data_IF_164834945584
#
_entry.id   IF_164834945584
#
_cell.length_a   1.000
_cell.length_b   1.000
_cell.length_c   1.000
_cell.angle_alpha   90.00
_cell.angle_beta   90.00
_cell.angle_gamma   90.00
#
_symmetry.space_group_name_H-M   'P 1'
#
loop_
_entity.id
_entity.type
_entity.pdbx_description
1 polymer ?
#
# COMPACT_ATOMS: atom_id res chain seq x y z
N UNK A 1 39.27 36.67 -26.01
CA UNK A 1 39.97 35.68 -24.58
C UNK A 1 38.70 34.87 -23.84
N UNK A 2 38.60 33.89 -24.48
CA UNK A 2 37.98 32.58 -24.12
C UNK A 2 38.34 31.56 -24.17
N UNK A 3 38.81 31.09 -25.59
CA UNK A 3 39.61 29.93 -25.98
C UNK A 3 41.01 30.06 -24.94
N UNK A 4 41.50 30.26 -24.39
CA UNK A 4 42.56 30.43 -23.45
C UNK A 4 42.26 29.85 -22.20
N UNK A 5 41.30 30.18 -21.65
CA UNK A 5 41.37 29.30 -20.12
C UNK A 5 40.59 27.96 -20.32
N UNK A 6 39.32 27.84 -21.68
CA UNK A 6 39.65 26.01 -21.97
C UNK A 6 41.11 25.68 -22.04
N UNK A 7 41.71 26.46 -22.60
CA UNK A 7 42.88 25.71 -23.60
C UNK A 7 43.47 25.36 -22.14
N UNK A 8 43.60 25.81 -20.67
CA UNK A 8 44.19 25.98 -19.71
C UNK A 8 44.14 24.90 -19.46
N UNK A 9 42.76 24.79 -18.72
CA UNK A 9 41.86 23.99 -18.06
C UNK A 9 42.27 22.26 -18.59
N UNK A 10 42.39 22.76 -20.18
CA UNK A 10 42.39 20.66 -20.66
C UNK A 10 43.86 20.36 -20.69
N UNK A 11 45.01 21.97 -20.42
CA UNK A 11 46.48 21.69 -20.06
C UNK A 11 47.36 21.35 -18.87
N UNK A 12 46.37 21.48 -18.01
CA UNK A 12 46.47 20.70 -16.67
C UNK A 12 45.86 19.22 -16.34
N UNK A 13 45.28 18.56 -17.16
CA UNK A 13 44.70 17.00 -17.96
C UNK A 13 46.35 16.55 -18.31
N UNK A 14 47.38 16.95 -18.85
CA UNK A 14 48.45 16.50 -19.62
C UNK A 14 49.49 16.67 -19.06
N UNK A 15 49.82 16.24 -17.34
CA UNK A 15 51.38 16.29 -16.70
C UNK A 15 50.99 15.65 -15.57
N UNK A 16 50.96 13.97 -15.81
CA UNK A 16 51.25 12.98 -14.76
C UNK A 16 49.87 12.87 -14.02
N UNK A 17 49.09 12.38 -14.82
CA UNK A 17 47.41 12.01 -14.36
C UNK A 17 47.58 11.19 -12.75
N UNK A 18 47.74 11.32 -12.44
CA UNK A 18 48.21 10.29 -10.39
C UNK A 18 46.73 10.83 -10.25
N UNK A 19 45.18 10.96 -10.31
CA UNK A 19 44.39 10.89 -9.77
C UNK A 19 44.44 11.24 -7.68
N UNK A 20 43.79 12.92 -7.65
CA UNK A 20 44.33 12.85 -6.32
C UNK A 20 43.58 11.42 -5.42
N UNK A 21 44.09 10.50 -4.40
CA UNK A 21 43.20 9.97 -3.55
C UNK A 21 42.17 10.37 -3.02
N UNK A 22 41.79 11.33 -2.77
CA UNK A 22 40.35 12.05 -2.09
C UNK A 22 39.30 11.75 -2.81
N UNK A 23 39.87 12.19 -4.24
CA UNK A 23 38.61 11.51 -5.61
C UNK A 23 38.50 10.07 -5.58
N UNK A 24 39.63 9.62 -5.55
CA UNK A 24 39.27 7.38 -5.63
C UNK A 24 38.33 7.56 -3.77
N UNK A 25 38.45 8.38 -2.79
CA UNK A 25 37.90 7.51 -1.77
C UNK A 25 36.42 7.99 -1.36
N UNK A 26 36.52 9.46 -2.61
CA UNK A 26 35.24 10.16 -2.36
C UNK A 26 33.86 9.39 -3.32
N UNK A 27 34.42 8.36 -4.03
CA UNK A 27 33.87 7.31 -5.49
C UNK A 27 33.62 5.85 -4.77
N UNK A 28 34.92 5.69 -3.60
CA UNK A 28 34.53 4.35 -2.48
C UNK A 28 33.10 4.64 -1.64
N UNK A 29 33.12 5.89 -1.42
CA UNK A 29 32.33 6.37 0.06
C UNK A 29 30.86 6.82 -0.73
N UNK A 30 30.90 6.94 -2.03
CA UNK A 30 29.79 7.17 -2.50
C UNK A 30 28.93 5.83 -2.75
N UNK A 31 29.70 5.02 -2.91
CA UNK A 31 29.51 3.56 -3.59
C UNK A 31 28.92 2.88 -1.92
N UNK A 32 29.61 3.05 -1.28
CA UNK A 32 29.08 2.07 -0.12
C UNK A 32 27.66 3.41 0.52
N UNK A 33 27.35 4.26 0.26
CA UNK A 33 26.41 5.38 0.72
C UNK A 33 24.97 4.91 -0.30
N UNK A 34 25.59 4.69 -1.25
CA UNK A 34 24.66 3.86 -2.36
C UNK A 34 24.11 2.27 -1.92
N UNK A 35 25.14 1.27 -1.58
CA UNK A 35 24.58 0.15 -0.72
C UNK A 35 24.11 0.55 0.18
N UNK A 36 24.09 1.35 1.29
CA UNK A 36 23.34 1.80 2.46
C UNK A 36 22.02 2.79 2.64
N UNK A 37 21.96 3.33 1.35
CA UNK A 37 20.60 3.61 1.00
C UNK A 37 19.90 2.81 0.14
N UNK A 38 20.34 1.85 -0.56
CA UNK A 38 19.54 1.04 -0.99
C UNK A 38 19.08 -0.39 -0.12
N UNK A 39 19.97 -0.70 0.84
CA UNK A 39 19.63 -1.52 2.62
C UNK A 39 18.48 -0.99 2.93
N UNK A 40 18.33 0.61 3.69
CA UNK A 40 17.69 1.26 3.85
C UNK A 40 16.21 1.76 3.24
N UNK A 41 16.07 1.29 1.76
CA UNK A 41 14.96 1.71 1.28
C UNK A 41 13.94 0.04 1.21
N UNK A 42 15.09 -1.07 0.92
CA UNK A 42 14.43 -2.16 0.88
C UNK A 42 13.90 -2.38 2.22
N UNK A 43 15.02 -2.39 3.40
CA UNK A 43 14.10 -2.27 5.36
C UNK A 43 12.43 -1.43 4.91
N UNK A 44 12.40 0.04 4.72
CA UNK A 44 11.51 0.33 4.57
C UNK A 44 10.34 -0.16 3.64
N UNK A 45 10.57 -0.36 2.42
CA UNK A 45 9.43 -1.66 1.80
C UNK A 45 9.00 -2.70 2.05
N UNK A 46 9.45 -3.21 3.07
CA UNK A 46 9.10 -4.45 4.46
C UNK A 46 8.32 -3.89 5.20
N UNK A 47 8.86 -2.34 5.50
CA UNK A 47 8.24 -2.00 7.15
C UNK A 47 6.94 -1.75 6.44
N UNK A 48 6.58 -0.79 5.36
CA UNK A 48 5.27 -0.34 4.14
C UNK A 48 4.56 -1.66 4.33
N UNK A 49 5.17 -2.65 3.96
CA UNK A 49 4.37 -3.80 3.65
C UNK A 49 3.54 -4.67 4.55
N UNK A 50 4.62 -4.90 5.81
CA UNK A 50 3.85 -5.02 7.18
C UNK A 50 3.37 -4.49 8.10
N UNK A 51 3.47 -2.80 7.83
CA UNK A 51 2.00 -2.15 8.52
C UNK A 51 0.93 -2.22 7.80
N UNK A 52 1.12 -2.27 6.16
CA UNK A 52 -0.08 -2.40 5.88
C UNK A 52 -1.14 -3.75 5.71
N UNK A 53 -0.34 -4.60 5.58
CA UNK A 53 -0.89 -6.01 6.15
C UNK A 53 -1.77 -5.97 7.42
N UNK A 54 -0.85 -5.63 8.54
CA UNK A 54 -1.34 -5.86 9.93
C UNK A 54 -2.34 -4.62 10.05
N UNK A 55 -2.43 -3.75 9.24
CA UNK A 55 -3.40 -2.73 9.27
C UNK A 55 -4.74 -3.09 8.67
N UNK A 56 -4.50 -3.69 7.38
CA UNK A 56 -5.61 -4.78 6.92
C UNK A 56 -6.46 -6.03 8.08
N UNK A 57 -5.44 -6.16 8.30
CA UNK A 57 -5.70 -7.75 9.42
C UNK A 57 -6.74 -7.00 10.41
N UNK A 58 -6.23 -5.87 11.07
CA UNK A 58 -6.53 -5.22 12.63
C UNK A 58 -8.11 -4.80 11.99
N UNK A 59 -8.57 -4.10 10.22
CA UNK A 59 -9.17 -3.71 10.13
C UNK A 59 -10.40 -4.43 10.24
N UNK A 60 -10.47 -5.99 9.09
CA UNK A 60 -10.75 -6.99 8.76
C UNK A 60 -11.48 -7.28 10.58
N UNK A 61 -9.92 -7.48 11.37
CA UNK A 61 -11.11 -8.08 12.93
C UNK A 61 -12.22 -7.30 13.31
N UNK A 62 -11.97 -5.83 13.52
CA UNK A 62 -12.56 -4.65 13.96
C UNK A 62 -14.34 -4.89 13.25
N UNK A 63 -13.94 -4.66 12.16
CA UNK A 63 -15.35 -4.32 11.37
C UNK A 63 -15.94 -5.56 11.45
N UNK A 64 -15.44 -6.99 11.40
CA UNK A 64 -16.12 -8.08 11.70
C UNK A 64 -17.19 -8.14 13.06
N UNK A 65 -16.18 -7.54 14.12
CA UNK A 65 -17.11 -7.18 15.38
C UNK A 65 -17.92 -6.57 15.30
N UNK A 66 -17.57 -5.43 14.81
CA UNK A 66 -18.74 -4.40 14.72
C UNK A 66 -20.29 -4.72 13.99
N UNK A 67 -19.50 -4.87 12.53
CA UNK A 67 -20.91 -5.47 11.74
C UNK A 67 -21.57 -6.65 12.07
N UNK A 68 -21.19 -8.00 12.71
CA UNK A 68 -21.83 -8.83 13.67
C UNK A 68 -22.52 -8.41 14.49
N UNK A 69 -22.03 -7.61 15.83
CA UNK A 69 -22.61 -7.20 16.49
C UNK A 69 -24.30 -6.28 16.25
N UNK A 70 -23.85 -5.29 15.33
CA UNK A 70 -24.71 -4.68 14.36
C UNK A 70 -26.00 -5.51 13.98
N UNK A 71 -25.74 -6.52 13.26
CA UNK A 71 -26.23 -7.82 13.13
C UNK A 71 -27.16 -8.45 13.88
N UNK A 72 -26.59 -8.46 14.79
CA UNK A 72 -27.37 -9.21 15.90
C UNK A 72 -28.05 -8.50 16.86
N UNK A 73 -27.54 -7.50 16.91
CA UNK A 73 -28.75 -6.08 17.71
C UNK A 73 -30.00 -6.04 16.55
N UNK A 74 -29.59 -6.11 15.69
CA UNK A 74 -31.33 -5.85 14.74
C UNK A 74 -32.03 -7.60 14.33
N UNK A 75 -31.35 -8.68 14.95
CA UNK A 75 -31.87 -9.72 14.79
C UNK A 75 -32.74 -10.08 16.20
N UNK A 76 -31.86 -10.23 16.99
CA UNK A 76 -32.71 -9.76 18.59
C UNK A 76 -33.16 -8.58 19.19
N UNK A 77 -33.13 -7.29 18.82
CA UNK A 77 -33.39 -6.27 19.31
C UNK A 77 -34.07 -4.96 18.64
N UNK A 78 -34.55 -4.58 18.82
CA UNK A 78 -35.78 -3.31 18.20
C UNK A 78 -34.63 -2.01 18.27
N UNK A 79 -33.04 -1.94 17.82
CA UNK A 79 -32.50 -0.87 17.88
C UNK A 79 -32.88 0.39 17.78
N UNK A 80 -32.56 1.67 18.35
CA UNK A 80 -33.16 3.04 18.51
C UNK A 80 -31.91 3.79 19.14
N UNK A 81 -31.77 5.00 18.61
CA UNK A 81 -30.75 6.67 18.40
C UNK A 81 -31.66 7.53 18.99
N UNK A 82 -30.80 8.20 20.30
CA UNK A 82 -31.67 9.45 20.25
C UNK A 82 -31.25 10.64 19.12
N UNK A 83 -32.12 11.20 18.47
CA UNK A 83 -31.82 12.22 18.15
C UNK A 83 -31.89 11.50 16.49
N UNK A 84 -32.07 10.58 16.00
CA UNK A 84 -31.56 9.58 14.73
C UNK A 84 -33.17 9.44 14.33
N UNK A 85 -33.41 9.95 13.68
CA UNK A 85 -35.26 8.75 13.01
C UNK A 85 -35.16 7.53 12.70
N UNK A 86 -35.86 6.40 13.30
CA UNK A 86 -35.95 4.98 12.74
C UNK A 86 -36.09 4.55 11.62
N UNK A 87 -36.21 5.36 10.49
CA UNK A 87 -36.34 5.05 8.85
C UNK A 87 -34.64 5.32 8.58
N UNK A 88 -34.29 6.42 9.03
CA UNK A 88 -32.44 6.63 8.20
C UNK A 88 -31.74 5.57 9.03
N UNK A 89 -32.24 5.70 10.26
CA UNK A 89 -31.13 4.44 11.28
C UNK A 89 -31.45 3.05 10.65
N UNK A 90 -32.58 2.88 10.38
CA UNK A 90 -32.84 1.31 9.51
C UNK A 90 -32.08 1.35 8.06
N UNK A 91 -32.11 2.35 7.64
CA UNK A 91 -31.12 2.61 5.87
C UNK A 91 -29.85 2.63 6.37
N UNK A 92 -29.10 3.48 7.03
CA UNK A 92 -27.66 3.57 7.43
C UNK A 92 -27.04 1.95 7.94
N UNK A 93 -27.92 1.15 8.33
CA UNK A 93 -26.83 0.45 8.92
C UNK A 93 -27.57 -0.98 7.58
N UNK A 94 -28.19 -0.64 6.91
CA UNK A 94 -28.66 -1.79 5.76
C UNK A 94 -27.33 -1.61 4.67
N UNK A 95 -27.40 -0.37 4.66
CA UNK A 95 -26.23 0.05 3.54
C UNK A 95 -24.64 -0.66 4.17
N UNK A 96 -24.51 -0.59 5.64
CA UNK A 96 -23.50 -0.66 6.25
C UNK A 96 -23.43 -2.85 6.07
N UNK A 97 -24.40 -3.50 6.38
CA UNK A 97 -24.29 -4.55 6.55
C UNK A 97 -24.64 -4.98 5.08
N UNK A 98 -25.11 -4.73 4.24
CA UNK A 98 -25.83 -5.10 2.99
C UNK A 98 -27.11 -5.93 2.34
N UNK A 99 -27.27 -6.36 1.11
CA UNK A 99 -28.27 -7.20 1.20
C UNK A 99 -28.58 -8.73 1.60
N UNK A 100 -26.79 -9.02 1.29
CA UNK A 100 -27.19 -10.72 1.48
C UNK A 100 -27.03 -10.74 3.33
N UNK A 101 -26.24 -9.98 3.64
CA UNK A 101 -26.63 -9.82 5.50
C UNK A 101 -27.68 -9.83 5.97
N UNK A 102 -28.71 -8.28 5.58
CA UNK A 102 -30.00 -8.41 5.54
C UNK A 102 -31.24 -9.26 5.54
N UNK A 103 -30.71 -9.88 4.65
CA UNK A 103 -31.95 -11.00 4.16
C UNK A 103 -31.68 -12.12 5.10
N UNK A 104 -30.39 -12.53 5.63
CA UNK A 104 -30.14 -13.77 6.69
C UNK A 104 -30.67 -13.06 8.12
N UNK A 105 -30.42 -11.47 8.42
CA UNK A 105 -31.25 -11.18 9.73
C UNK A 105 -32.43 -11.00 9.56
N UNK A 106 -32.94 -11.16 7.90
CA UNK A 106 -34.52 -11.46 8.13
C UNK A 106 -34.86 -12.41 8.68
N UNK A 107 -34.54 -13.45 8.33
CA UNK A 107 -34.78 -15.39 8.43
C UNK A 107 -34.19 -15.84 9.78
N UNK A 108 -33.85 -15.03 10.86
CA UNK A 108 -33.15 -14.88 12.09
C UNK A 108 -34.13 -14.35 12.51
N UNK A 109 -34.30 -13.27 12.68
CA UNK A 109 -34.79 -11.94 13.29
C UNK A 109 -36.06 -12.67 14.15
N UNK A 110 -35.61 -12.33 15.68
CA UNK A 110 -36.53 -13.19 16.95
C UNK A 110 -38.02 -12.31 16.93
N UNK A 111 -39.40 -13.01 17.13
CA UNK A 111 -40.98 -12.95 16.86
C UNK A 111 -40.63 -11.87 17.81
N UNK A 112 -41.59 -11.01 17.56
CA UNK A 112 -42.13 -9.87 18.52
C UNK A 112 -41.18 -8.52 17.92
N UNK A 113 -40.50 -8.68 17.39
CA UNK A 113 -39.84 -7.90 16.63
C UNK A 113 -40.41 -6.79 15.53
N UNK A 114 -40.78 -5.56 15.69
CA UNK A 114 -41.23 -5.03 14.42
C UNK A 114 -40.88 -4.67 13.12
N UNK A 115 -41.74 -5.03 11.94
CA UNK A 115 -41.10 -3.97 10.91
C UNK A 115 -40.58 -2.88 10.57
N UNK A 116 -39.06 -2.82 10.15
CA UNK A 116 -38.25 -1.55 10.13
C UNK A 116 -38.50 -1.27 8.70
N UNK A 117 -39.11 0.50 8.33
CA UNK A 117 -38.89 1.16 7.06
C UNK A 117 -38.05 1.59 6.58
N UNK A 118 -37.36 1.90 5.61
CA UNK A 118 -36.61 3.17 5.09
C UNK A 118 -37.61 4.13 4.67
N UNK A 119 -36.40 5.61 4.81
CA UNK A 119 -37.08 6.52 4.27
C UNK A 119 -38.04 7.13 3.29
N UNK A 120 -37.86 5.62 2.17
CA UNK A 120 -38.47 5.47 1.44
C UNK A 120 -39.63 4.75 1.54
N UNK A 121 -40.02 4.57 2.46
CA UNK A 121 -41.02 3.22 3.01
C UNK A 121 -41.16 2.00 2.27
N UNK A 122 -40.14 1.96 1.64
CA UNK A 122 -39.74 -0.03 1.66
C UNK A 122 -39.46 -0.78 3.02
N UNK A 123 -40.11 -1.71 2.78
CA UNK A 123 -39.32 -2.46 4.23
C UNK A 123 -37.90 -3.01 3.88
N UNK A 124 -36.94 -2.62 5.09
CA UNK A 124 -35.64 -2.71 5.04
C UNK A 124 -35.27 -4.36 6.02
N UNK A 125 -36.22 -3.72 7.26
CA UNK A 125 -35.97 -5.18 7.96
C UNK A 125 -37.53 -5.96 8.30
N UNK A 126 -37.76 -7.15 8.07
CA UNK A 126 -38.99 -7.79 7.99
C UNK A 126 -40.14 -7.68 9.64
N UNK A 127 -40.48 -8.01 9.85
CA UNK A 127 -41.00 -8.51 11.28
C UNK A 127 -40.36 -9.51 11.26
N UNK A 128 -40.15 -9.93 12.65
CA UNK A 128 -39.59 -11.01 13.17
C UNK A 128 -40.44 -12.03 13.43
N UNK A 129 -39.83 -13.53 12.87
CA UNK A 129 -40.78 -14.94 12.99
C UNK A 129 -40.17 -16.10 13.77
N UNK A 130 -38.94 -16.03 13.96
CA UNK A 130 -37.65 -17.04 14.26
C UNK A 130 -37.66 -17.09 15.86
N UNK A 131 -36.89 -18.15 16.23
CA UNK A 131 -36.84 -18.19 17.39
C UNK A 131 -35.04 -18.01 18.20
N UNK A 132 -34.79 -18.30 19.27
CA UNK A 132 -33.30 -18.12 19.22
C UNK A 132 -32.61 -19.91 18.78
N UNK A 133 -33.13 -20.99 18.67
CA UNK A 133 -32.76 -21.61 18.02
C UNK A 133 -32.29 -21.98 16.39
N UNK A 134 -33.30 -21.13 15.97
CA UNK A 134 -32.89 -20.62 14.38
C UNK A 134 -31.92 -19.63 14.44
N UNK A 135 -32.04 -18.56 15.40
CA UNK A 135 -30.24 -17.65 15.46
C UNK A 135 -28.98 -18.09 15.42
N UNK A 136 -29.53 -19.35 16.38
CA UNK A 136 -28.06 -19.60 17.39
C UNK A 136 -27.49 -21.31 15.78
N UNK A 137 -28.45 -21.65 15.00
CA UNK A 137 -27.99 -22.49 14.24
C UNK A 137 -27.43 -21.52 12.82
N UNK A 138 -27.87 -20.64 12.73
CA UNK A 138 -27.67 -19.64 11.79
C UNK A 138 -26.28 -18.76 11.82
N UNK A 139 -25.72 -18.67 13.24
CA UNK A 139 -24.58 -17.68 13.56
C UNK A 139 -23.61 -18.38 12.85
N UNK A 140 -23.12 -19.56 12.01
CA UNK A 140 -22.07 -19.70 11.39
C UNK A 140 -21.85 -18.86 9.83
N UNK A 141 -23.47 -19.35 9.60
CA UNK A 141 -23.62 -18.73 8.15
C UNK A 141 -23.48 -16.99 8.12
N UNK A 142 -24.16 -15.90 9.58
CA UNK A 142 -23.99 -14.66 9.64
C UNK A 142 -22.41 -14.40 9.53
N UNK A 143 -21.84 -15.13 10.21
CA UNK A 143 -20.56 -14.40 10.65
C UNK A 143 -19.92 -14.87 9.28
N UNK A 144 -20.02 -15.95 8.33
CA UNK A 144 -19.50 -16.01 7.03
C UNK A 144 -19.46 -15.11 6.22
N UNK A 145 -20.76 -14.64 6.17
CA UNK A 145 -21.55 -13.64 4.92
C UNK A 145 -21.05 -12.29 5.40
N UNK A 146 -21.11 -11.57 6.96
CA UNK A 146 -20.17 -10.68 6.94
C UNK A 146 -18.34 -10.80 6.84
N UNK A 147 -17.88 -11.78 6.71
CA UNK A 147 -16.71 -11.76 6.74
C UNK A 147 -16.44 -11.67 4.74
N UNK A 148 -17.34 -12.16 4.18
CA UNK A 148 -17.62 -12.13 2.96
C UNK A 148 -17.65 -10.28 2.22
N UNK A 149 -18.85 -9.49 3.23
CA UNK A 149 -18.78 -7.79 2.90
C UNK A 149 -17.75 -7.71 3.28
N UNK A 150 -17.03 -7.64 4.11
CA UNK A 150 -16.21 -7.24 4.83
C UNK A 150 -14.73 -7.17 3.68
N UNK A 151 -14.52 -8.68 2.89
CA UNK A 151 -13.76 -8.58 2.18
C UNK A 151 -13.80 -7.80 0.99
N UNK A 152 -14.98 -7.99 0.41
CA UNK A 152 -15.00 -7.67 -0.21
C UNK A 152 -15.47 -5.43 -0.29
N UNK A 153 -15.63 -5.10 1.15
CA UNK A 153 -15.12 -3.40 1.18
C UNK A 153 -13.93 -3.51 1.26
N UNK A 154 -12.94 -4.07 1.86
CA UNK A 154 -11.51 -3.81 2.08
C UNK A 154 -10.99 -4.15 0.56
N UNK A 155 -11.14 -4.50 -0.62
CA UNK A 155 -10.50 -5.13 -1.72
C UNK A 155 -10.92 -3.63 -2.39
N UNK A 156 -11.34 -2.56 -2.35
CA UNK A 156 -11.34 -1.58 -2.60
C UNK A 156 -10.11 -0.41 -2.60
N UNK A 157 -8.96 -1.05 -1.25
CA UNK A 157 -8.72 -0.55 -0.53
C UNK A 157 -7.15 -1.17 -0.23
N UNK A 158 -7.01 -2.17 -0.80
CA UNK A 158 -5.60 -3.08 -0.51
C UNK A 158 -4.60 -3.11 -1.35
N UNK A 159 -4.56 -2.20 -2.49
CA UNK A 159 -3.22 -1.91 -3.50
C UNK A 159 -2.44 -1.46 -2.76
N UNK A 160 -1.19 -2.10 -1.97
CA UNK A 160 0.20 -1.08 -1.59
C UNK A 160 0.75 -0.86 -3.09
N UNK A 161 0.91 0.44 -3.54
CA UNK A 161 2.32 1.19 -4.82
C UNK A 161 2.90 0.88 -4.38
N UNK A 162 3.87 -0.12 -4.70
CA UNK A 162 5.68 -0.56 -4.55
C UNK A 162 6.01 0.07 -5.54
N UNK A 163 6.03 0.57 -6.82
CA UNK A 163 6.27 1.05 -7.77
C UNK A 163 7.66 2.26 -7.78
N UNK A 164 7.22 2.81 -6.73
CA UNK A 164 8.24 4.25 -6.42
C UNK A 164 9.77 3.21 -5.30
N UNK A 165 9.13 2.26 -4.96
CA UNK A 165 10.59 1.59 -4.58
C UNK A 165 11.32 0.88 -5.61
N UNK A 166 10.53 0.48 -6.64
CA UNK A 166 10.90 -0.39 -7.89
C UNK A 166 12.12 0.51 -8.63
N UNK A 167 11.50 1.58 -8.75
CA UNK A 167 11.99 3.04 -9.71
C UNK A 167 13.37 3.38 -9.03
N UNK A 168 13.13 3.64 -7.59
CA UNK A 168 14.51 4.36 -6.43
C UNK A 168 15.78 3.06 -7.03
N UNK A 169 15.22 1.56 -6.73
CA UNK A 169 16.26 0.55 -6.50
C UNK A 169 16.83 0.31 -8.06
N UNK A 170 16.22 0.87 -9.59
CA UNK A 170 17.01 1.09 -10.36
C UNK A 170 17.66 2.44 -10.56
N UNK A 171 17.13 3.37 -10.24
CA UNK A 171 18.07 4.46 -10.09
C UNK A 171 19.10 4.41 -9.43
N UNK A 172 19.37 3.63 -8.42
CA UNK A 172 20.43 3.58 -7.41
C UNK A 172 21.68 2.64 -8.01
N UNK A 173 20.83 1.44 -8.53
CA UNK A 173 21.60 0.65 -9.70
C UNK A 173 21.85 1.20 -10.78
N UNK A 174 21.66 1.89 -11.36
CA UNK A 174 22.12 2.76 -12.16
C UNK A 174 23.65 3.54 -12.17
N UNK A 175 23.13 4.29 -10.70
CA UNK A 175 24.27 5.63 -10.25
C UNK A 175 25.41 4.66 -9.66
N UNK A 176 25.51 3.10 -9.06
CA UNK A 176 26.51 2.70 -8.82
C UNK A 176 27.10 1.94 -9.95
N UNK A 177 27.38 1.73 -11.22
CA UNK A 177 27.10 1.08 -12.23
C UNK A 177 27.96 2.31 -13.22
N UNK A 178 27.10 3.74 -12.92
CA UNK A 178 28.48 4.82 -13.62
C UNK A 178 29.32 5.06 -12.24
N UNK A 179 29.72 4.79 -10.76
CA UNK A 179 30.38 5.01 -9.97
C UNK A 179 31.33 3.58 -10.05
N UNK A 180 31.08 2.79 -10.59
CA UNK A 180 32.28 1.60 -11.25
C UNK A 180 33.30 2.09 -11.97
N UNK A 181 32.44 2.37 -13.22
CA UNK A 181 32.95 2.87 -14.29
C UNK A 181 34.21 4.07 -13.90
N UNK A 182 33.72 4.97 -13.36
CA UNK A 182 34.35 6.33 -12.81
C UNK A 182 35.52 5.42 -11.95
N UNK A 183 35.28 4.33 -11.25
CA UNK A 183 36.11 3.58 -10.50
C UNK A 183 37.28 3.11 -11.17
N UNK A 184 36.99 2.48 -12.24
CA UNK A 184 37.94 1.83 -13.56
C UNK A 184 38.98 2.61 -13.97
N UNK A 185 38.19 3.73 -14.41
CA UNK A 185 38.74 5.19 -15.09
C UNK A 185 39.86 5.68 -14.00
N UNK A 186 39.71 6.27 -13.00
CA UNK A 186 40.51 6.27 -12.14
C UNK A 186 41.76 5.76 -11.72
N UNK A 187 41.55 4.16 -11.30
CA UNK A 187 42.62 3.12 -11.18
C UNK A 187 42.84 2.99 -12.47
N UNK A 188 42.62 3.17 -13.99
CA UNK A 188 43.67 2.72 -15.14
C UNK A 188 44.43 3.94 -16.01
N UNK A 189 45.07 4.29 -15.66
CA UNK A 189 45.64 5.87 -16.09
C UNK A 189 45.29 6.29 -17.58
N UNK A 190 44.88 5.24 -18.62
CA UNK A 190 44.54 5.59 -19.69
C UNK A 190 43.22 4.58 -20.49
N UNK A 191 42.02 5.76 -21.49
CA UNK A 191 41.22 5.34 -22.40
C UNK A 191 39.93 4.05 -22.18
N UNK A 192 38.93 4.84 -21.73
CA UNK A 192 37.35 4.38 -22.05
C UNK A 192 37.01 3.55 -22.99
N UNK A 193 36.98 2.25 -22.79
CA UNK A 193 36.39 1.33 -24.05
C UNK A 193 34.74 2.19 -25.02
N UNK A 194 34.65 1.59 -25.95
CA UNK A 194 33.35 2.03 -26.72
C UNK A 194 32.57 1.35 -25.85
N UNK A 195 32.81 -0.34 -25.40
CA UNK A 195 31.80 -0.48 -24.48
C UNK A 195 30.81 0.07 -23.47
N UNK A 196 32.38 0.95 -22.75
CA UNK A 196 32.19 1.36 -21.62
C UNK A 196 31.33 2.77 -21.39
N UNK A 197 31.67 3.09 -22.68
CA UNK A 197 31.06 4.67 -23.11
C UNK A 197 28.96 4.34 -23.14
N UNK A 198 29.31 3.31 -23.85
CA UNK A 198 27.67 2.60 -24.31
C UNK A 198 26.73 2.30 -23.23
N UNK A 199 27.64 1.41 -22.22
CA UNK A 199 27.23 1.04 -20.67
C UNK A 199 26.66 2.20 -19.83
N UNK A 200 27.44 3.27 -19.90
CA UNK A 200 27.13 4.96 -19.36
C UNK A 200 26.02 5.16 -19.87
N UNK A 201 25.97 5.20 -21.24
CA UNK A 201 24.96 6.25 -22.08
C UNK A 201 23.70 5.62 -21.32
N UNK A 202 23.86 3.95 -21.47
CA UNK A 202 22.57 3.27 -21.09
C UNK A 202 21.93 3.40 -19.83
N UNK A 203 23.02 3.27 -18.84
CA UNK A 203 22.65 4.00 -17.39
C UNK A 203 22.29 5.15 -17.44
N UNK A 204 22.75 5.86 -17.95
CA UNK A 204 22.14 7.80 -17.84
C UNK A 204 20.64 7.83 -18.23
N UNK A 205 20.55 7.03 -19.50
CA UNK A 205 18.97 6.97 -20.02
C UNK A 205 18.12 6.66 -19.05
N UNK A 206 18.58 5.22 -18.32
CA UNK A 206 17.76 4.59 -17.02
C UNK A 206 17.63 5.74 -16.37
N UNK A 207 18.23 6.90 -15.48
CA UNK A 207 18.15 8.02 -14.49
C UNK A 207 17.42 8.81 -15.36
N UNK A 208 16.91 9.46 -16.47
CA UNK A 208 16.23 10.22 -17.35
C UNK A 208 14.82 9.72 -17.36
N UNK A 209 14.34 8.64 -17.32
CA UNK A 209 13.21 7.64 -17.22
C UNK A 209 12.50 7.59 -16.00
#
# INVERSE_FOLDING_TARGET
>A
MKAAQVLVALSLACLGCATPPEVKQAVIAKDQAYTENQRLMEQYRELVTNVTERHHQWYRHVQTRLKLNLALQWATTNPKLTDVADAELAKDDAELLGAEVIALINDIRLKNLPERKGPDGQVVFQAGTGDMSNLLQKLPELTGRIAQRIEKDAQASANVDLTAFDQYGNNVGALRRINAILKQYLDIDVTVSRDEVQSLAEAVRTLRR
#
